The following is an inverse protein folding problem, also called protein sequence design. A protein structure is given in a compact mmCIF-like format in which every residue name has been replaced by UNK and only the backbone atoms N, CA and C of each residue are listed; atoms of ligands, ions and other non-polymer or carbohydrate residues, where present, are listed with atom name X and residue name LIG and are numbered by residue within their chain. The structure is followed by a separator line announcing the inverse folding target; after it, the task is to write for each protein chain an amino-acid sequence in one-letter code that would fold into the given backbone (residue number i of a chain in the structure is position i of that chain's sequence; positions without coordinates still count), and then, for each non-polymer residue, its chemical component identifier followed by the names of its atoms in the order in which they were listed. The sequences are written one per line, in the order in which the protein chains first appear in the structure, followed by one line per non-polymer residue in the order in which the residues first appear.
data_IF_140740311597
#
_entry.id   IF_140740311597
#
_cell.length_a   1.000
_cell.length_b   1.000
_cell.length_c   1.000
_cell.angle_alpha   90.00
_cell.angle_beta   90.00
_cell.angle_gamma   90.00
#
_symmetry.space_group_name_H-M   'P 1'
#
loop_
_entity.id
_entity.type
_entity.pdbx_description
1 polymer ?
#
# COMPACT_ATOMS: atom_id res chain seq x y z
N UNK A 1 19.80 -8.76 17.90
CA UNK A 1 20.17 -7.53 17.87
C UNK A 1 20.89 -7.44 16.59
N UNK A 2 20.38 -7.39 15.65
CA UNK A 2 21.46 -6.74 14.30
C UNK A 2 21.16 -4.94 14.03
N UNK A 3 22.34 -4.55 13.33
CA UNK A 3 22.35 -3.52 12.55
C UNK A 3 21.58 -2.74 10.96
N UNK A 4 20.81 -1.89 11.50
CA UNK A 4 19.94 -1.89 10.27
C UNK A 4 21.10 -1.04 9.38
N UNK A 5 21.65 -1.25 8.21
CA UNK A 5 22.32 -0.84 7.58
C UNK A 5 21.33 -0.03 5.97
N UNK A 6 21.18 0.90 6.60
CA UNK A 6 20.05 1.54 5.06
C UNK A 6 21.27 2.04 4.31
N UNK A 7 21.01 1.28 3.16
CA UNK A 7 21.82 2.00 1.73
C UNK A 7 20.81 3.20 1.25
N UNK A 8 21.78 4.20 2.05
CA UNK A 8 20.88 5.67 1.22
C UNK A 8 21.63 6.33 -0.11
N UNK A 9 20.44 6.03 -0.68
CA UNK A 9 20.51 7.08 -2.36
C UNK A 9 20.00 8.29 -1.84
N UNK A 10 20.27 9.13 -1.90
CA UNK A 10 19.45 10.83 -1.62
C UNK A 10 18.33 10.62 -2.67
N UNK A 11 17.53 11.66 -2.27
CA UNK A 11 16.12 12.62 -3.06
C UNK A 11 17.53 13.15 -4.33
N UNK A 12 17.30 13.33 -5.34
CA UNK A 12 17.94 14.45 -6.33
C UNK A 12 16.60 15.34 -6.47
N UNK A 13 16.66 16.24 -5.72
CA UNK A 13 15.86 17.57 -6.08
C UNK A 13 16.25 18.61 -6.87
N UNK A 14 15.64 17.98 -7.99
CA UNK A 14 15.83 18.96 -9.15
C UNK A 14 15.48 20.04 -9.20
N UNK A 15 16.29 21.21 -8.48
CA UNK A 15 16.27 22.49 -8.85
C UNK A 15 15.13 23.14 -9.49
N UNK A 16 14.35 24.28 -9.21
CA UNK A 16 13.81 25.00 -10.13
C UNK A 16 14.69 26.22 -11.00
N UNK A 17 14.39 25.58 -12.32
CA UNK A 17 14.97 26.90 -13.37
C UNK A 17 14.14 28.03 -13.58
N UNK A 18 13.99 29.61 -13.03
CA UNK A 18 13.76 30.35 -13.87
C UNK A 18 14.82 30.74 -14.67
N UNK A 19 13.56 31.60 -15.75
CA UNK A 19 13.93 31.96 -16.71
C UNK A 19 15.39 33.41 -16.77
N UNK A 20 16.28 33.59 -16.79
CA UNK A 20 17.26 34.79 -17.40
C UNK A 20 16.61 35.05 -18.82
N UNK A 21 16.39 36.04 -19.43
CA UNK A 21 16.26 37.23 -20.32
C UNK A 21 17.65 38.09 -20.61
N UNK A 22 18.11 38.02 -20.99
CA UNK A 22 19.22 39.04 -22.32
C UNK A 22 18.42 39.59 -23.28
N UNK A 23 18.91 40.27 -24.04
CA UNK A 23 18.72 41.36 -24.67
C UNK A 23 19.41 41.02 -26.01
N UNK A 24 18.87 41.31 -27.21
CA UNK A 24 19.07 41.77 -28.67
C UNK A 24 20.64 41.84 -28.91
N UNK A 25 21.09 41.13 -30.29
CA UNK A 25 21.58 42.27 -31.36
C UNK A 25 20.74 41.37 -32.46
N UNK A 26 21.09 42.20 -33.86
CA UNK A 26 20.47 41.77 -35.21
C UNK A 26 20.96 42.20 -36.66
N UNK A 27 20.79 40.63 -37.43
CA UNK A 27 20.73 41.11 -38.88
C UNK A 27 19.91 39.76 -39.67
N UNK A 28 19.48 40.10 -40.39
CA UNK A 28 19.58 40.18 -42.09
C UNK A 28 19.40 38.40 -42.52
N UNK A 29 18.81 38.63 -43.84
CA UNK A 29 18.09 39.42 -44.74
C UNK A 29 16.62 38.32 -45.04
N UNK A 30 16.50 39.07 -46.40
CA UNK A 30 14.85 38.52 -46.59
C UNK A 30 14.92 37.65 -48.14
N UNK A 31 13.96 36.75 -47.95
CA UNK A 31 13.65 36.52 -49.71
C UNK A 31 12.94 35.41 -49.20
N UNK A 32 11.55 34.75 -49.60
CA UNK A 32 10.54 35.21 -50.51
C UNK A 32 10.29 34.24 -51.98
N UNK A 33 8.91 33.87 -51.86
CA UNK A 33 8.39 33.53 -53.31
C UNK A 33 8.97 31.91 -53.98
N UNK A 34 7.88 30.92 -53.57
CA UNK A 34 7.48 30.06 -54.30
C UNK A 34 6.24 30.91 -56.07
N UNK A 35 6.09 30.33 -56.58
CA UNK A 35 5.75 29.16 -56.93
C UNK A 35 5.18 28.08 -58.42
N UNK A 36 4.81 27.41 -58.35
CA UNK A 36 4.46 26.38 -59.97
C UNK A 36 5.32 26.07 -60.75
N UNK A 37 5.73 25.34 -61.98
CA UNK A 37 4.95 23.81 -62.13
C UNK A 37 5.90 23.03 -63.80
N UNK A 38 4.72 22.13 -63.88
CA UNK A 38 3.60 21.36 -64.38
C UNK A 38 3.75 20.11 -65.02
N UNK A 39 2.94 19.40 -65.00
CA UNK A 39 2.82 18.03 -65.96
C UNK A 39 3.27 16.60 -64.85
N UNK A 40 3.01 15.31 -65.35
CA UNK A 40 1.95 14.98 -66.06
C UNK A 40 1.96 13.34 -65.34
N UNK A 41 0.94 12.18 -65.79
CA UNK A 41 -0.03 12.32 -66.96
C UNK A 41 -1.70 11.55 -66.44
N UNK A 42 -2.44 11.70 -67.32
CA UNK A 42 -3.42 10.64 -67.16
C UNK A 42 -3.56 8.90 -67.99
N UNK A 43 -4.29 7.95 -68.15
CA UNK A 43 -5.64 8.48 -68.08
C UNK A 43 -6.77 7.02 -67.93
N UNK A 44 -7.93 6.53 -66.83
CA UNK A 44 -9.05 5.88 -67.31
C UNK A 44 -10.12 5.92 -68.56
N UNK A 45 -10.74 5.50 -68.83
CA UNK A 45 -12.01 5.01 -69.09
C UNK A 45 -12.33 3.75 -68.66
N UNK A 46 -13.47 2.81 -68.77
CA UNK A 46 -15.36 3.44 -68.83
C UNK A 46 -16.00 1.85 -68.63
N UNK A 47 -17.00 2.45 -68.21
CA UNK A 47 -18.18 0.75 -67.61
C UNK A 47 -19.56 0.40 -68.17
N UNK A 48 -19.93 -0.56 -67.41
CA UNK A 48 -21.04 -1.28 -67.56
C UNK A 48 -21.16 -1.97 -66.14
N UNK A 49 -22.82 -1.99 -65.80
CA UNK A 49 -23.87 -1.66 -65.94
C UNK A 49 -24.92 -3.26 -66.49
N UNK A 50 -25.70 -3.66 -65.67
CA UNK A 50 -26.90 -4.40 -65.46
C UNK A 50 -27.40 -4.69 -64.55
N UNK A 51 -28.94 -5.27 -64.32
CA UNK A 51 -29.61 -6.04 -63.10
C UNK A 51 -31.06 -6.49 -64.37
N UNK A 52 -31.86 -6.66 -63.50
CA UNK A 52 -32.12 -7.69 -62.44
C UNK A 52 -32.87 -8.78 -62.06
N UNK A 53 -32.69 -9.67 -61.04
CA UNK A 53 -34.46 -10.44 -60.57
C UNK A 53 -34.76 -11.85 -61.02
N UNK A 54 -35.94 -12.51 -60.15
CA UNK A 54 -36.19 -12.95 -58.88
C UNK A 54 -36.40 -14.27 -58.85
N UNK A 55 -36.81 -14.64 -57.31
CA UNK A 55 -37.91 -15.50 -56.42
C UNK A 55 -37.03 -16.84 -56.88
N UNK A 56 -37.01 -17.50 -55.87
CA UNK A 56 -37.91 -18.53 -54.74
C UNK A 56 -38.29 -18.29 -53.12
N UNK A 57 -39.34 -19.14 -52.31
CA UNK A 57 -39.23 -18.83 -50.83
C UNK A 57 -39.43 -20.23 -50.40
N UNK A 58 -39.58 -20.56 -49.00
CA UNK A 58 -40.06 -21.85 -48.09
C UNK A 58 -38.53 -22.26 -48.18
N UNK A 59 -38.57 -23.18 -46.62
CA UNK A 59 -38.69 -23.21 -45.72
C UNK A 59 -38.92 -23.90 -44.43
N UNK A 60 -38.70 -23.40 -42.95
CA UNK A 60 -38.94 -24.45 -41.70
C UNK A 60 -37.96 -25.06 -41.47
N UNK A 61 -37.35 -24.54 -40.17
CA UNK A 61 -36.98 -25.48 -38.55
C UNK A 61 -35.41 -25.97 -38.49
N UNK A 62 -34.82 -25.67 -37.10
CA UNK A 62 -33.67 -26.40 -37.02
C UNK A 62 -33.08 -27.76 -36.58
N UNK A 63 -31.90 -28.08 -37.28
CA UNK A 63 -31.06 -29.55 -36.63
C UNK A 63 -31.05 -29.48 -35.22
N UNK A 64 -31.42 -30.58 -34.42
CA UNK A 64 -31.48 -31.21 -32.96
C UNK A 64 -30.06 -31.90 -32.57
N UNK A 65 -29.96 -31.75 -31.38
CA UNK A 65 -28.76 -32.62 -31.00
C UNK A 65 -29.26 -33.66 -30.09
N UNK A 66 -28.50 -34.75 -30.02
CA UNK A 66 -29.64 -35.97 -29.41
C UNK A 66 -28.74 -36.13 -28.40
N UNK A 67 -29.49 -36.45 -27.31
CA UNK A 67 -29.52 -36.83 -26.19
C UNK A 67 -29.43 -37.75 -25.63
N UNK A 68 -28.07 -38.45 -24.91
CA UNK A 68 -28.36 -40.02 -24.40
C UNK A 68 -27.84 -39.82 -23.00
N UNK A 69 -28.12 -40.90 -22.38
CA UNK A 69 -29.03 -40.66 -21.16
C UNK A 69 -28.60 -40.80 -19.68
N UNK A 70 -29.34 -40.38 -18.49
CA UNK A 70 -29.08 -40.31 -17.10
C UNK A 70 -29.16 -41.82 -16.42
N UNK A 71 -28.23 -42.25 -15.78
CA UNK A 71 -28.26 -43.42 -15.11
C UNK A 71 -28.23 -43.41 -13.24
N UNK A 72 -29.38 -43.73 -13.07
CA UNK A 72 -29.16 -44.30 -10.76
C UNK A 72 -27.92 -44.64 -10.55
N UNK A 73 -27.45 -44.30 -9.32
CA UNK A 73 -26.34 -45.02 -8.78
C UNK A 73 -26.80 -46.29 -8.61
N UNK A 74 -26.01 -47.24 -8.10
CA UNK A 74 -26.55 -48.64 -7.55
C UNK A 74 -24.94 -49.15 -6.64
N UNK A 75 -25.23 -49.71 -5.85
CA UNK A 75 -24.41 -50.71 -4.63
C UNK A 75 -22.86 -51.01 -4.71
N UNK A 76 -22.25 -51.20 -3.88
CA UNK A 76 -21.07 -51.27 -3.29
C UNK A 76 -20.77 -52.67 -3.47
N UNK A 77 -19.71 -53.52 -3.45
CA UNK A 77 -19.51 -54.93 -3.31
C UNK A 77 -17.87 -54.42 -1.97
N UNK A 78 -17.11 -55.96 -2.16
CA UNK A 78 -15.78 -55.49 -0.62
C UNK A 78 -14.55 -55.94 -1.40
N UNK A 79 -13.71 -55.07 -0.52
CA UNK A 79 -12.16 -55.34 -0.39
C UNK A 79 -11.94 -57.44 -0.56
N UNK A 80 -11.11 -57.80 -1.01
CA UNK A 80 -9.92 -58.64 -1.11
C UNK A 80 -8.60 -58.24 -0.26
N UNK A 81 -8.47 -59.31 0.72
CA UNK A 81 -7.42 -59.35 1.17
C UNK A 81 -6.31 -60.83 0.70
N UNK A 82 -5.06 -60.12 0.63
CA UNK A 82 -4.25 -61.32 -0.02
C UNK A 82 -3.37 -61.38 1.05
N UNK A 83 -2.51 -62.24 1.77
CA UNK A 83 -1.31 -62.61 2.75
C UNK A 83 -0.04 -63.89 1.88
N UNK A 84 0.20 -64.13 2.13
CA UNK A 84 1.25 -64.72 1.74
C UNK A 84 1.96 -65.40 3.44
N UNK A 85 2.08 -66.82 2.86
CA UNK A 85 2.46 -67.10 4.60
C UNK A 85 2.83 -68.70 4.21
N UNK A 86 4.25 -68.77 4.54
CA UNK A 86 5.50 -70.03 5.49
C UNK A 86 6.13 -69.75 6.16
N UNK A 87 6.09 -69.96 7.49
CA UNK A 87 6.46 -71.06 7.79
C UNK A 87 8.09 -71.33 8.21
N UNK A 88 8.39 -71.95 8.94
CA UNK A 88 9.83 -71.25 9.79
C UNK A 88 10.68 -72.99 10.09
N UNK A 89 12.38 -72.76 9.41
CA UNK A 89 13.19 -73.81 9.80
C UNK A 89 14.20 -73.30 10.76
N UNK A 90 14.65 -73.44 12.08
CA UNK A 90 16.09 -73.69 13.03
C UNK A 90 16.21 -74.80 12.87
N UNK A 91 17.89 -75.08 13.69
CA UNK A 91 18.41 -74.80 15.11
C UNK A 91 19.78 -74.02 14.71
N UNK A 92 20.24 -73.88 15.39
CA UNK A 92 22.16 -73.24 15.87
C UNK A 92 22.62 -72.77 16.51
N UNK A 93 22.68 -72.29 18.06
CA UNK A 93 23.10 -71.56 18.86
C UNK A 93 24.78 -72.46 18.62
N UNK A 94 25.91 -71.30 19.40
CA UNK A 94 26.08 -70.99 21.03
C UNK A 94 26.61 -69.64 20.82
N UNK A 95 26.10 -68.88 22.23
CA UNK A 95 26.83 -67.95 23.28
C UNK A 95 27.56 -67.91 23.36
N UNK A 96 27.49 -66.40 23.09
CA UNK A 96 28.54 -65.25 23.73
C UNK A 96 27.76 -63.94 24.51
N UNK A 97 28.30 -63.86 25.71
CA UNK A 97 27.47 -62.38 26.40
C UNK A 97 28.59 -61.20 26.47
N UNK A 98 28.56 -60.62 26.98
CA UNK A 98 28.17 -58.87 26.36
C UNK A 98 29.57 -58.41 26.34
N UNK A 99 30.07 -57.40 25.47
CA UNK A 99 30.80 -56.16 25.30
C UNK A 99 29.54 -55.19 25.72
N UNK A 100 30.12 -54.69 26.70
CA UNK A 100 29.66 -53.11 26.92
C UNK A 100 30.46 -51.61 26.54
N UNK A 101 29.35 -50.99 25.82
CA UNK A 101 30.13 -50.02 24.97
C UNK A 101 30.34 -48.91 25.40
N UNK A 102 31.92 -47.81 25.23
CA UNK A 102 32.19 -47.23 26.53
C UNK A 102 31.23 -45.54 26.49
N UNK A 103 30.76 -45.58 27.52
CA UNK A 103 29.83 -44.62 27.44
C UNK A 103 31.04 -43.01 27.81
N UNK A 104 31.46 -42.28 26.79
CA UNK A 104 31.81 -41.12 26.81
C UNK A 104 31.37 -39.72 26.91
N UNK A 105 30.70 -39.51 28.19
CA UNK A 105 29.95 -38.48 28.04
C UNK A 105 31.27 -37.10 28.51
N UNK A 106 31.14 -36.04 27.88
CA UNK A 106 32.28 -35.05 27.76
C UNK A 106 31.40 -34.13 29.03
N UNK A 107 31.82 -34.33 30.20
CA UNK A 107 31.40 -33.42 31.44
C UNK A 107 32.01 -32.04 30.80
N UNK A 108 31.45 -30.68 30.80
CA UNK A 108 31.75 -29.66 30.47
C UNK A 108 32.30 -29.29 31.72
N UNK A 109 33.88 -29.32 31.68
CA UNK A 109 34.67 -28.81 32.77
C UNK A 109 34.92 -26.79 32.40
N UNK A 110 34.40 -26.17 33.45
CA UNK A 110 34.26 -24.37 33.46
C UNK A 110 35.81 -24.25 34.03
N UNK A 111 36.75 -24.35 32.54
CA UNK A 111 38.29 -23.99 33.08
C UNK A 111 38.33 -22.38 32.98
N UNK A 112 38.20 -21.59 34.41
CA UNK A 112 38.21 -19.95 34.33
C UNK A 112 39.45 -19.48 33.92
N UNK A 113 39.73 -19.55 32.67
CA UNK A 113 40.96 -18.76 32.16
C UNK A 113 40.52 -17.15 32.16
N UNK A 114 41.08 -16.73 32.85
CA UNK A 114 41.40 -14.96 33.36
C UNK A 114 42.22 -13.92 31.96
N UNK A 115 41.71 -14.05 30.96
CA UNK A 115 42.17 -13.36 30.03
C UNK A 115 42.19 -11.89 30.71
N UNK A 116 43.56 -11.21 30.76
CA UNK A 116 43.23 -10.05 31.46
C UNK A 116 42.92 -8.91 30.30
N UNK A 117 41.78 -7.81 30.43
CA UNK A 117 41.63 -6.55 29.72
C UNK A 117 42.84 -5.92 29.69
N UNK A 118 43.45 -5.17 28.72
CA UNK A 118 44.52 -4.54 28.32
C UNK A 118 43.88 -3.07 28.20
N UNK A 119 44.47 -2.58 29.66
CA UNK A 119 43.78 -1.28 30.30
C UNK A 119 44.28 -0.21 29.28
N UNK A 120 43.76 0.74 28.24
CA UNK A 120 44.04 1.80 27.90
C UNK A 120 45.25 2.64 28.41
N UNK A 121 46.31 2.53 28.29
CA UNK A 121 47.42 3.37 28.89
C UNK A 121 47.34 4.61 28.72
N UNK A 122 47.26 5.65 29.43
CA UNK A 122 46.85 7.26 28.70
C UNK A 122 48.54 7.81 28.28
N UNK A 123 48.78 7.89 27.33
CA UNK A 123 50.58 8.26 26.71
C UNK A 123 50.07 10.00 26.77
N UNK A 124 51.24 10.89 27.61
CA UNK A 124 50.65 12.09 27.64
C UNK A 124 52.01 12.77 26.65
N UNK A 125 51.32 13.39 25.65
CA UNK A 125 52.42 14.54 24.91
C UNK A 125 52.06 15.72 25.50
N UNK A 126 53.75 16.71 26.02
CA UNK A 126 53.54 17.75 26.70
C UNK A 126 53.78 18.58 25.70
N UNK A 127 52.24 20.07 25.76
CA UNK A 127 52.90 20.98 25.64
C UNK A 127 52.23 21.89 26.75
N UNK A 128 52.29 23.40 26.75
CA UNK A 128 51.96 24.12 27.69
C UNK A 128 50.52 24.66 27.12
N UNK A 129 50.14 25.04 28.57
CA UNK A 129 48.42 25.72 28.51
C UNK A 129 48.26 27.03 27.51
N UNK A 130 47.87 27.27 26.91
CA UNK A 130 47.49 28.80 26.37
C UNK A 130 46.27 29.73 27.43
N UNK A 131 46.17 31.14 27.29
CA UNK A 131 45.79 31.47 28.47
C UNK A 131 44.25 31.42 28.55
N UNK A 132 43.05 31.55 29.86
CA UNK A 132 41.79 31.14 29.62
C UNK A 132 41.20 32.78 29.05
N UNK A 133 40.34 32.17 27.93
CA UNK A 133 39.09 33.00 27.97
C UNK A 133 38.59 34.44 28.63
N UNK A 134 38.29 35.40 28.52
CA UNK A 134 37.83 36.08 29.18
C UNK A 134 36.32 35.89 29.13
N UNK A 135 35.43 36.17 30.40
CA UNK A 135 34.05 35.95 30.57
C UNK A 135 32.86 36.98 29.66
N UNK A 136 32.00 36.62 28.86
CA UNK A 136 31.25 37.80 27.98
C UNK A 136 30.02 37.73 28.77
N UNK A 137 30.02 39.69 29.67
CA UNK A 137 29.02 39.55 30.07
C UNK A 137 27.46 39.67 30.07
N UNK A 138 26.14 38.86 29.76
CA UNK A 138 25.26 39.07 29.78
C UNK A 138 23.93 40.30 29.81
N UNK A 139 23.47 40.60 28.64
CA UNK A 139 22.59 41.67 28.69
C UNK A 139 21.46 41.64 29.31
N UNK A 140 21.33 42.23 30.76
CA UNK A 140 20.03 41.79 31.35
C UNK A 140 18.79 42.80 30.58
N UNK A 141 17.66 41.96 30.78
CA UNK A 141 16.25 42.67 30.57
C UNK A 141 15.54 44.21 30.94
N UNK A 142 15.75 44.93 29.70
CA UNK A 142 14.76 46.16 30.65
C UNK A 142 13.95 46.32 30.35
N UNK A 143 12.40 46.77 30.51
CA UNK A 143 11.37 46.33 30.17
C UNK A 143 10.99 48.82 29.53
N UNK A 144 10.52 48.68 28.66
CA UNK A 144 9.89 50.56 28.73
C UNK A 144 8.34 50.57 28.13
N UNK A 145 7.81 51.52 28.65
CA UNK A 145 6.76 52.14 29.33
C UNK A 145 5.91 52.96 28.83
N UNK A 146 5.26 53.64 27.64
CA UNK A 146 4.09 54.34 27.87
C UNK A 146 4.40 56.27 27.21
N UNK A 147 3.53 56.79 27.17
CA UNK A 147 2.62 56.79 26.57
C UNK A 147 2.51 58.18 25.50
N UNK A 148 1.31 58.19 24.87
CA UNK A 148 1.03 59.61 24.57
C UNK A 148 1.16 60.24 23.00
N UNK A 149 -0.16 60.45 22.25
CA UNK A 149 0.15 61.99 21.86
C UNK A 149 -1.90 62.18 20.53
N UNK A 150 -2.25 62.53 20.92
CA UNK A 150 -3.66 63.01 20.58
C UNK A 150 -3.07 64.65 19.88
N UNK A 151 -3.63 65.29 19.13
CA UNK A 151 -5.03 65.16 18.38
C UNK A 151 -5.29 64.63 16.75
N UNK A 152 -5.87 64.88 16.04
CA UNK A 152 -7.05 66.27 15.45
C UNK A 152 -8.40 65.48 15.02
N UNK A 153 -9.44 66.46 14.87
CA UNK A 153 -10.84 66.29 14.48
C UNK A 153 -10.43 66.18 12.34
N UNK A 154 -11.97 66.87 11.97
CA UNK A 154 -12.47 66.11 10.86
C UNK A 154 -12.29 66.86 9.27
N UNK A 155 -12.00 66.20 8.17
CA UNK A 155 -12.42 67.17 6.93
C UNK A 155 -13.92 66.48 6.60
N UNK A 156 -14.53 67.93 6.38
CA UNK A 156 -16.40 67.47 6.06
C UNK A 156 -15.83 67.93 4.47
N UNK A 157 -16.45 67.40 3.66
CA UNK A 157 -16.31 67.48 2.28
C UNK A 157 -17.75 67.21 1.30
N UNK A 158 -18.82 67.85 1.27
CA UNK A 158 -20.43 67.36 1.08
C UNK A 158 -20.05 67.53 -0.43
N UNK A 159 -20.52 66.73 -1.35
CA UNK A 159 -21.13 67.01 -3.39
C UNK A 159 -22.29 66.77 -3.56
N UNK A 160 -23.23 67.38 -3.65
CA UNK A 160 -24.74 67.29 -4.29
C UNK A 160 -24.49 66.59 -5.40
N UNK A 161 -24.97 66.46 -5.81
CA UNK A 161 -25.55 65.26 -7.07
C UNK A 161 -26.76 64.53 -6.80
N UNK A 162 -27.65 65.48 -7.62
CA UNK A 162 -28.74 64.89 -8.08
C UNK A 162 -28.93 64.58 -9.74
N UNK A 163 -29.24 63.03 -10.11
CA UNK A 163 -30.18 62.63 -10.76
C UNK A 163 -31.42 62.15 -10.45
N UNK A 164 -32.92 62.72 -11.36
CA UNK A 164 -34.04 62.71 -11.04
C UNK A 164 -34.16 61.30 -12.17
N UNK A 165 -34.76 59.74 -12.01
CA UNK A 165 -34.78 59.14 -12.90
C UNK A 165 -35.59 57.93 -12.52
N UNK A 166 -37.31 58.38 -12.70
CA UNK A 166 -38.17 57.35 -12.45
C UNK A 166 -38.19 55.80 -13.01
N UNK A 167 -38.44 54.68 -13.09
CA UNK A 167 -39.39 53.92 -13.60
C UNK A 167 -40.32 53.09 -12.06
N UNK A 168 -41.61 53.42 -12.52
CA UNK A 168 -42.56 52.42 -11.99
C UNK A 168 -42.75 51.12 -11.87
N UNK A 169 -42.31 49.81 -10.63
CA UNK A 169 -43.15 48.81 -10.75
C UNK A 169 -43.27 48.27 -9.72
N UNK A 170 -44.61 47.97 -9.61
CA UNK A 170 -45.14 47.48 -8.52
C UNK A 170 -46.05 46.13 -8.59
N UNK A 171 -45.79 45.00 -8.39
CA UNK A 171 -45.49 44.65 -7.05
C UNK A 171 -44.68 43.52 -6.30
N UNK A 172 -44.27 43.35 -5.27
CA UNK A 172 -45.62 42.10 -4.35
C UNK A 172 -45.26 41.96 -2.14
N UNK A 173 -45.68 41.47 -1.88
CA UNK A 173 -45.67 42.05 -0.37
C UNK A 173 -45.03 40.45 0.11
N UNK A 174 -43.63 40.89 0.83
CA UNK A 174 -43.62 40.35 2.14
C UNK A 174 -43.44 38.22 1.92
N UNK A 175 -42.44 37.79 3.13
CA UNK A 175 -41.52 38.46 3.93
C UNK A 175 -39.86 37.93 3.45
N UNK A 176 -38.93 39.02 3.89
CA UNK A 176 -37.56 37.40 4.29
C UNK A 176 -37.36 36.66 4.49
N UNK A 177 -36.95 35.42 4.63
CA UNK A 177 -36.39 34.45 5.59
C UNK A 177 -35.22 35.02 6.04
N UNK A 178 -34.50 35.07 7.43
CA UNK A 178 -33.11 35.30 7.73
C UNK A 178 -33.02 33.66 7.72
N UNK A 179 -31.85 34.11 6.93
CA UNK A 179 -31.05 32.37 7.03
C UNK A 179 -30.02 32.44 8.61
N UNK A 180 -31.24 31.80 9.41
CA UNK A 180 -30.57 31.64 10.95
C UNK A 180 -29.65 29.96 10.70
N UNK A 181 -28.56 29.65 10.01
CA UNK A 181 -27.99 29.19 9.98
C UNK A 181 -26.89 28.84 11.25
N UNK A 182 -27.32 28.52 12.33
CA UNK A 182 -26.25 28.46 13.55
C UNK A 182 -25.76 27.17 13.04
N UNK A 183 -23.63 26.57 12.79
CA UNK A 183 -23.28 25.73 12.58
C UNK A 183 -23.45 24.98 13.78
N UNK A 184 -23.96 23.78 14.05
CA UNK A 184 -24.24 23.12 15.13
C UNK A 184 -24.45 21.72 14.99
N UNK A 185 -23.44 21.31 15.36
CA UNK A 185 -22.12 20.32 15.79
C UNK A 185 -21.38 19.82 14.48
N UNK A 186 -20.19 20.22 14.56
CA UNK A 186 -19.07 18.78 14.44
C UNK A 186 -19.83 17.24 14.00
N UNK A 187 -19.20 17.10 13.12
CA UNK A 187 -19.71 15.60 12.69
C UNK A 187 -19.15 14.37 13.14
N UNK A 188 -18.98 14.53 14.61
CA UNK A 188 -18.39 13.10 15.72
C UNK A 188 -19.56 12.01 15.29
N UNK A 189 -19.43 11.76 14.16
CA UNK A 189 -19.80 10.46 13.54
C UNK A 189 -18.37 9.18 13.25
N UNK A 190 -17.62 9.19 14.02
CA UNK A 190 -16.39 8.02 13.98
C UNK A 190 -17.22 6.62 13.45
N UNK A 191 -17.30 5.89 12.83
CA UNK A 191 -18.07 5.39 12.73
C UNK A 191 -18.02 3.69 13.65
N UNK A 192 -19.07 3.51 14.44
CA UNK A 192 -18.96 2.56 15.59
C UNK A 192 -18.90 0.92 14.57
N UNK A 193 -17.81 0.80 13.88
CA UNK A 193 -17.45 -0.69 13.30
C UNK A 193 -18.25 -1.64 14.86
N UNK A 194 -19.25 -1.95 14.58
CA UNK A 194 -19.35 -3.17 14.86
C UNK A 194 -18.58 -4.27 14.64
N UNK A 195 -18.47 -5.25 16.29
CA UNK A 195 -17.15 -6.11 15.57
C UNK A 195 -17.43 -7.15 15.34
N UNK A 196 -17.75 -7.34 13.47
CA UNK A 196 -17.54 -8.75 13.24
C UNK A 196 -16.28 -9.87 13.37
N UNK A 197 -16.73 -10.62 14.63
CA UNK A 197 -16.21 -11.91 14.75
C UNK A 197 -16.47 -12.90 14.15
N UNK A 198 -15.96 -12.79 12.27
CA UNK A 198 -15.82 -13.78 11.27
C UNK A 198 -15.75 -13.59 10.09
N UNK A 199 -15.43 -14.06 9.24
CA UNK A 199 -14.86 -13.26 7.86
C UNK A 199 -16.07 -12.58 6.91
N UNK A 200 -16.19 -11.91 6.27
CA UNK A 200 -17.27 -11.71 5.24
C UNK A 200 -18.40 -12.81 5.19
N UNK A 201 -19.59 -12.33 4.81
CA UNK A 201 -20.51 -13.08 4.29
C UNK A 201 -20.32 -14.33 2.57
N UNK A 202 -19.26 -13.58 2.45
CA UNK A 202 -18.91 -14.21 0.66
C UNK A 202 -17.50 -15.14 1.03
N UNK A 203 -17.26 -15.23 2.99
CA UNK A 203 -15.64 -15.85 2.99
C UNK A 203 -14.81 -15.17 3.33
N UNK A 204 -13.34 -14.95 3.60
CA UNK A 204 -12.19 -13.88 3.50
C UNK A 204 -11.84 -13.60 1.87
N UNK A 205 -11.11 -12.27 1.60
CA UNK A 205 -10.64 -12.15 0.26
C UNK A 205 -9.77 -13.40 -0.31
N UNK A 206 -10.13 -13.52 -1.84
CA UNK A 206 -9.03 -13.97 -2.10
C UNK A 206 -9.59 -13.87 -4.24
N UNK A 207 -8.49 -14.76 -4.73
CA UNK A 207 -8.61 -14.42 -6.80
C UNK A 207 -10.23 -14.57 -6.71
N UNK A 208 -11.43 -15.33 -5.99
CA UNK A 208 -12.89 -15.23 -6.77
C UNK A 208 -13.95 -14.00 -5.59
N UNK A 209 -13.44 -13.48 -5.13
CA UNK A 209 -13.86 -12.31 -4.52
C UNK A 209 -12.32 -10.40 -4.53
N UNK A 210 -11.90 -10.69 -4.91
CA UNK A 210 -10.79 -9.95 -5.26
C UNK A 210 -10.48 -9.90 -6.59
N UNK A 211 -9.28 -8.50 -7.06
CA UNK A 211 -9.10 -8.50 -8.46
C UNK A 211 -9.64 -7.91 -9.64
N UNK A 212 -9.61 -8.20 -10.90
CA UNK A 212 -10.67 -7.47 -12.10
C UNK A 212 -12.05 -8.54 -11.90
N UNK A 213 -12.53 -8.11 -11.84
CA UNK A 213 -14.05 -8.60 -12.04
C UNK A 213 -14.40 -9.52 -13.43
N UNK A 214 -15.07 -10.85 -13.47
CA UNK A 214 -15.18 -11.97 -14.18
C UNK A 214 -16.05 -11.10 -15.03
N UNK A 215 -15.60 -11.29 -16.56
CA UNK A 215 -15.99 -10.56 -17.86
C UNK A 215 -15.42 -9.33 -18.29
N UNK A 216 -14.82 -8.91 -17.43
CA UNK A 216 -14.66 -7.29 -17.52
C UNK A 216 -13.76 -7.07 -19.19
N UNK A 217 -14.16 -6.56 -19.79
CA UNK A 217 -13.65 -6.24 -21.24
C UNK A 217 -12.37 -5.03 -20.91
N UNK A 218 -11.40 -5.57 -20.76
CA UNK A 218 -10.07 -5.21 -20.90
C UNK A 218 -9.41 -4.65 -21.80
N UNK A 219 -8.71 -3.14 -21.98
CA UNK A 219 -8.29 -2.24 -22.99
C UNK A 219 -6.88 -2.24 -22.41
N UNK A 220 -6.01 -3.24 -23.37
CA UNK A 220 -4.46 -3.14 -23.57
C UNK A 220 -3.77 -1.72 -23.33
N UNK A 221 -2.94 -1.56 -22.18
CA UNK A 221 -2.12 -0.47 -22.65
C UNK A 221 -0.54 -0.86 -22.08
N UNK A 222 0.40 -0.06 -22.76
CA UNK A 222 2.12 -0.56 -22.41
C UNK A 222 2.93 0.96 -22.13
N UNK A 223 3.88 0.49 -21.14
CA UNK A 223 4.74 1.42 -20.70
C UNK A 223 3.95 1.96 -19.08
N UNK A 224 4.81 3.05 -18.87
CA UNK A 224 4.76 3.67 -18.14
C UNK A 224 3.55 4.68 -18.68
N UNK A 225 2.86 4.96 -17.33
CA UNK A 225 1.43 5.68 -17.51
C UNK A 225 1.37 6.68 -16.12
N UNK A 226 1.71 7.77 -16.62
CA UNK A 226 1.39 9.49 -15.89
C UNK A 226 0.15 9.67 -15.76
N UNK A 227 -0.22 9.63 -14.95
CA UNK A 227 -1.91 10.85 -14.43
C UNK A 227 -1.87 11.96 -14.19
N UNK A 228 -2.11 13.24 -14.86
CA UNK A 228 -1.72 14.32 -14.22
C UNK A 228 -2.99 15.22 -14.73
N UNK A 229 -4.73 14.57 -14.06
CA UNK A 229 -5.73 14.65 -14.16
C UNK A 229 -6.28 15.04 -12.72
N UNK A 230 -7.06 15.95 -11.97
CA UNK A 230 -7.45 15.34 -11.06
C UNK A 230 -9.10 14.97 -10.95
N UNK A 231 -9.37 13.57 -10.23
CA UNK A 231 -10.78 12.94 -10.20
C UNK A 231 -10.86 11.69 -11.88
N UNK A 232 -9.75 11.96 -12.35
CA UNK A 232 -9.89 10.98 -13.62
C UNK A 232 -10.00 9.19 -12.92
N UNK A 233 -11.08 8.86 -13.57
CA UNK A 233 -11.29 7.48 -13.87
C UNK A 233 -10.46 6.98 -14.92
N UNK A 234 -9.68 5.56 -14.11
CA UNK A 234 -9.20 4.83 -14.76
C UNK A 234 -10.03 3.61 -14.67
N UNK A 235 -10.67 2.95 -15.84
CA UNK A 235 -11.33 1.91 -15.82
C UNK A 235 -11.16 0.93 -16.62
N UNK A 236 -11.34 -0.59 -16.94
CA UNK A 236 -11.22 -1.70 -17.74
C UNK A 236 -9.87 -1.54 -18.54
N UNK A 237 -8.36 -1.73 -17.78
CA UNK A 237 -7.39 -1.53 -18.07
C UNK A 237 -6.59 -2.94 -18.43
N UNK A 238 -5.76 -3.39 -18.91
CA UNK A 238 -4.39 -4.24 -19.01
C UNK A 238 -3.36 -3.53 -19.42
N UNK A 239 -2.59 -3.39 -18.11
CA UNK A 239 -1.48 -2.28 -18.34
C UNK A 239 -0.19 -3.13 -18.26
N UNK A 240 0.74 -3.32 -19.44
CA UNK A 240 2.24 -3.70 -19.36
C UNK A 240 3.11 -2.69 -19.04
N UNK A 241 3.20 -2.65 -17.52
CA UNK A 241 3.54 -1.48 -17.20
C UNK A 241 3.59 -0.71 -15.91
N UNK A 242 3.50 0.41 -15.11
CA UNK A 242 3.18 1.03 -14.03
C UNK A 242 2.70 2.27 -14.69
N UNK A 243 1.69 2.41 -13.52
CA UNK A 243 0.90 3.90 -13.46
C UNK A 243 1.02 4.48 -12.12
N UNK A 244 1.76 5.98 -12.82
CA UNK A 244 1.98 6.75 -11.67
C UNK A 244 1.13 7.93 -11.96
N UNK A 245 0.51 8.33 -10.32
CA UNK A 245 -0.24 9.49 -10.21
C UNK A 245 0.23 10.78 -9.70
N UNK A 246 0.07 11.70 -10.77
CA UNK A 246 0.41 13.20 -10.16
C UNK A 246 -1.15 14.11 -10.69
N UNK A 247 -1.79 13.93 -9.86
CA UNK A 247 -3.41 14.19 -9.43
C UNK A 247 -4.12 14.27 -8.33
N UNK A 248 -4.69 14.91 -8.20
CA UNK A 248 -5.91 14.41 -6.70
C UNK A 248 -7.04 13.23 -6.99
N UNK A 249 -7.87 12.73 -5.69
CA UNK A 249 -8.99 12.16 -6.25
C UNK A 249 -8.92 10.87 -7.31
N UNK A 250 -7.56 10.52 -8.01
CA UNK A 250 -8.09 9.75 -9.31
C UNK A 250 -8.43 8.36 -8.61
N UNK A 251 -9.14 7.74 -9.73
CA UNK A 251 -9.91 6.79 -9.33
C UNK A 251 -9.13 5.48 -10.39
N UNK A 252 -8.71 4.29 -9.86
CA UNK A 252 -8.07 3.35 -10.79
C UNK A 252 -9.12 2.33 -10.50
N UNK A 253 -9.98 1.34 -10.92
CA UNK A 253 -11.13 0.17 -10.63
C UNK A 253 -10.92 -0.88 -12.13
N UNK A 254 -11.14 -1.68 -11.98
CA UNK A 254 -11.46 -3.17 -12.91
C UNK A 254 -10.06 -3.26 -13.59
N UNK A 255 -9.19 -2.96 -13.24
CA UNK A 255 -7.96 -2.69 -14.06
C UNK A 255 -7.12 -4.25 -13.78
N UNK A 256 -6.08 -4.42 -14.62
CA UNK A 256 -4.58 -5.45 -14.60
C UNK A 256 -3.59 -4.37 -14.50
N UNK A 257 -2.84 -4.55 -13.77
CA UNK A 257 -1.53 -4.16 -13.88
C UNK A 257 -0.52 -5.11 -13.84
N UNK A 258 0.51 -5.22 -14.77
CA UNK A 258 1.40 -6.21 -14.52
C UNK A 258 3.30 -5.81 -14.53
N UNK A 259 3.78 -5.63 -13.66
CA UNK A 259 5.03 -4.52 -13.32
C UNK A 259 6.06 -5.49 -14.30
N UNK A 260 6.85 -5.16 -15.07
CA UNK A 260 7.73 -5.36 -15.97
C UNK A 260 9.10 -5.13 -15.71
N UNK A 261 9.83 -3.70 -15.17
CA UNK A 261 11.19 -3.39 -14.66
C UNK A 261 10.77 -2.54 -13.25
N UNK A 262 9.52 -2.01 -13.19
CA UNK A 262 9.51 -1.21 -12.24
C UNK A 262 9.39 -0.58 -10.71
N UNK A 263 10.10 0.32 -10.38
CA UNK A 263 9.99 -0.37 -8.70
C UNK A 263 8.64 0.02 -8.02
N UNK A 264 7.11 0.12 -8.41
CA UNK A 264 5.63 0.04 -8.13
C UNK A 264 5.26 -0.92 -9.74
N UNK A 265 4.01 -0.92 -8.92
CA UNK A 265 2.90 -1.04 -10.28
C UNK A 265 1.81 -0.07 -10.39
N UNK A 266 1.48 0.29 -8.60
CA UNK A 266 0.53 1.85 -8.98
C UNK A 266 1.73 2.86 -8.25
N UNK A 267 1.73 3.76 -8.14
CA UNK A 267 2.37 5.16 -7.18
C UNK A 267 1.24 6.19 -6.99
N UNK A 268 0.84 6.66 -5.69
CA UNK A 268 0.15 8.08 -5.90
C UNK A 268 1.81 8.74 -4.92
N UNK A 269 1.89 9.96 -5.99
CA UNK A 269 3.24 10.76 -5.74
C UNK A 269 2.78 11.22 -4.39
N UNK A 270 3.85 12.21 -3.52
CA UNK A 270 4.24 13.37 -2.69
C UNK A 270 3.08 14.53 -3.40
N UNK A 271 2.31 15.32 -2.28
CA UNK A 271 2.03 16.37 -2.87
C UNK A 271 0.18 16.10 -2.90
N UNK A 272 -0.08 14.98 -4.01
CA UNK A 272 -1.15 14.41 -4.33
C UNK A 272 -2.03 13.71 -3.20
N UNK A 273 -3.86 13.40 -3.56
CA UNK A 273 -4.23 12.60 -2.19
C UNK A 273 -5.47 12.45 -2.72
N UNK A 274 -5.97 11.12 -1.93
CA UNK A 274 -7.36 10.15 -2.36
C UNK A 274 -7.14 9.62 -3.68
N UNK A 275 -6.58 9.03 -4.06
CA UNK A 275 -6.24 7.88 -5.16
C UNK A 275 -7.13 6.65 -4.48
N UNK A 276 -8.36 6.12 -5.39
CA UNK A 276 -8.68 4.94 -5.14
C UNK A 276 -8.16 3.74 -6.36
N UNK A 277 -8.32 2.57 -5.44
CA UNK A 277 -7.24 1.42 -6.36
C UNK A 277 -8.83 0.11 -5.76
N UNK A 278 -9.60 0.07 -6.69
CA UNK A 278 -11.00 -0.67 -6.48
C UNK A 278 -10.63 -2.10 -7.26
N UNK A 279 -11.64 -3.47 -6.86
CA UNK A 279 -11.43 -4.10 -7.64
C UNK A 279 -10.50 -4.78 -9.22
N UNK A 280 -9.35 -4.26 -8.48
CA UNK A 280 -8.43 -4.39 -9.22
C UNK A 280 -6.64 -5.29 -8.64
N UNK A 281 -6.23 -6.03 -9.89
CA UNK A 281 -5.13 -6.71 -9.36
C UNK A 281 -4.04 -6.32 -10.47
N UNK A 282 -2.70 -6.75 -9.31
CA UNK A 282 -1.71 -6.03 -9.55
C UNK A 282 -0.37 -6.87 -8.93
N UNK A 283 0.55 -7.21 -9.78
CA UNK A 283 1.53 -8.12 -10.10
C UNK A 283 2.72 -8.10 -10.87
N UNK A 284 3.77 -8.44 -10.24
CA UNK A 284 4.97 -8.31 -11.14
C UNK A 284 5.24 -9.96 -12.05
N UNK A 285 5.97 -9.82 -13.07
CA UNK A 285 6.51 -10.98 -13.86
C UNK A 285 7.62 -12.12 -13.14
N UNK A 286 7.46 -11.89 -11.40
CA UNK A 286 8.50 -12.65 -10.69
C UNK A 286 9.62 -13.11 -11.25
N UNK A 287 10.18 -12.43 -12.05
CA UNK A 287 11.71 -12.66 -12.77
C UNK A 287 12.19 -11.54 -12.86
N UNK A 288 11.59 -9.92 -12.59
CA UNK A 288 12.46 -8.47 -12.82
C UNK A 288 11.57 -7.78 -11.52
N UNK A 289 12.50 -7.21 -10.43
CA UNK A 289 11.66 -6.83 -9.14
C UNK A 289 10.91 -5.56 -9.59
N UNK A 290 9.36 -5.98 -9.36
CA UNK A 290 8.49 -5.23 -8.96
C UNK A 290 8.62 -4.65 -7.54
N UNK A 291 8.97 -4.51 -6.56
CA UNK A 291 9.42 -3.66 -5.30
C UNK A 291 8.09 -3.61 -4.90
N UNK A 292 7.65 -2.59 -5.46
CA UNK A 292 6.15 -2.33 -4.72
C UNK A 292 4.66 -2.64 -5.66
N UNK A 293 3.62 -2.86 -4.80
CA UNK A 293 2.27 -3.59 -5.79
C UNK A 293 1.63 -1.42 -5.60
N UNK A 294 1.23 -1.27 -4.62
CA UNK A 294 0.73 0.27 -4.41
C UNK A 294 2.18 0.72 -3.54
N UNK A 295 2.36 1.77 -3.86
CA UNK A 295 3.24 2.66 -3.09
C UNK A 295 2.39 3.96 -3.22
N UNK A 296 2.50 4.68 -1.99
CA UNK A 296 2.07 5.99 -1.60
C UNK A 296 3.23 6.78 -0.82
N UNK A 297 3.35 8.38 -1.61
CA UNK A 297 4.36 8.70 -1.29
C UNK A 297 3.49 10.21 -1.21
N UNK A 298 2.09 9.85 -1.15
CA UNK A 298 1.09 11.06 -1.13
C UNK A 298 0.49 10.85 0.12
N UNK A 299 -0.68 11.81 0.17
CA UNK A 299 -1.63 12.00 1.22
C UNK A 299 -2.57 10.52 1.44
N UNK A 300 -3.98 10.98 1.56
CA UNK A 300 -4.92 9.70 1.63
C UNK A 300 -4.74 8.89 0.65
N UNK A 301 -5.40 8.07 0.95
CA UNK A 301 -5.06 6.32 -0.44
C UNK A 301 -6.52 5.78 0.29
N UNK A 302 -7.74 5.21 -0.95
CA UNK A 302 -7.89 3.97 -0.55
C UNK A 302 -7.45 3.03 -1.36
N UNK A 303 -7.85 1.30 -0.96
CA UNK A 303 -7.46 0.02 -1.64
C UNK A 303 -8.72 -0.97 -1.06
N UNK A 304 -9.21 -1.07 -2.04
CA UNK A 304 -10.25 -1.90 -1.94
C UNK A 304 -11.08 -3.44 -2.68
N UNK A 305 -11.13 -4.29 -2.23
CA UNK A 305 -11.30 -5.64 -3.37
C UNK A 305 -9.81 -5.77 -3.93
N UNK A 306 -8.75 -5.14 -4.14
CA UNK A 306 -7.80 -5.92 -4.48
C UNK A 306 -7.07 -6.64 -4.39
N UNK A 307 -6.49 -7.50 -5.66
CA UNK A 307 -5.38 -8.49 -5.25
C UNK A 307 -4.17 -8.07 -5.84
N UNK A 308 -3.02 -8.80 -4.74
CA UNK A 308 -1.95 -8.03 -5.32
C UNK A 308 -1.06 -9.17 -5.14
N UNK A 309 -0.07 -9.76 -5.97
CA UNK A 309 0.44 -11.08 -5.97
C UNK A 309 1.98 -11.07 -6.67
N UNK A 310 2.89 -12.16 -6.10
CA UNK A 310 4.15 -12.06 -6.77
C UNK A 310 5.00 -10.66 -7.16
N UNK A 311 5.03 -9.92 -6.08
CA UNK A 311 5.93 -8.33 -5.99
C UNK A 311 6.56 -8.20 -4.27
N UNK A 312 7.62 -7.44 -4.46
CA UNK A 312 8.57 -7.79 -3.10
C UNK A 312 7.38 -7.29 -2.20
N UNK A 313 6.96 -6.11 -2.28
CA UNK A 313 6.11 -5.39 -1.06
C UNK A 313 4.56 -4.95 -1.44
N UNK A 314 3.55 -5.17 -1.17
CA UNK A 314 2.13 -5.41 -1.45
C UNK A 314 1.71 -3.94 -1.87
N UNK A 315 1.82 -3.13 -0.36
CA UNK A 315 1.27 -2.03 -0.07
C UNK A 315 1.34 -1.51 1.08
N UNK A 316 2.84 -0.12 0.34
CA UNK A 316 3.25 0.86 1.15
C UNK A 316 2.05 2.01 1.39
N UNK A 317 1.71 2.64 2.60
CA UNK A 317 1.37 4.09 2.99
C UNK A 317 0.99 3.83 4.63
N UNK A 318 1.21 4.93 4.90
CA UNK A 318 0.84 5.28 6.68
C UNK A 318 0.32 5.78 7.03
N UNK A 319 -1.59 6.23 6.39
CA UNK A 319 -2.64 6.28 6.21
C UNK A 319 -3.50 6.04 5.13
N UNK A 320 -4.92 6.46 5.42
CA UNK A 320 -6.13 5.84 4.22
C UNK A 320 -6.42 4.66 4.53
N UNK A 321 -6.91 3.94 3.83
CA UNK A 321 -8.16 2.77 4.14
C UNK A 321 -7.29 1.37 2.85
N UNK A 322 -7.16 0.31 3.22
CA UNK A 322 -7.27 -0.47 3.12
C UNK A 322 -7.95 -1.85 3.28
N UNK A 323 -9.09 -2.47 2.59
CA UNK A 323 -10.32 -3.48 2.81
C UNK A 323 -10.70 -4.00 1.90
N UNK A 324 -10.89 -5.23 2.46
CA UNK A 324 -11.47 -6.71 1.62
C UNK A 324 -10.60 -7.15 0.58
N UNK A 325 -9.01 -6.71 0.88
CA UNK A 325 -8.17 -7.17 -0.29
C UNK A 325 -7.59 -8.34 -0.05
N UNK A 326 -6.86 -8.52 -1.25
CA UNK A 326 -5.98 -10.26 -0.81
C UNK A 326 -4.55 -9.31 -1.35
N UNK A 327 -3.76 -10.10 -0.51
CA UNK A 327 -2.04 -9.47 -0.85
C UNK A 327 -1.25 -10.71 -0.12
N UNK A 328 -1.08 -11.54 -1.43
CA UNK A 328 -0.53 -12.72 -1.21
C UNK A 328 1.44 -13.22 -1.92
N UNK A 329 1.55 -14.03 -2.22
CA UNK A 329 2.27 -14.87 -2.83
C UNK A 329 3.39 -13.65 -3.07
N UNK A 330 4.30 -13.10 -2.24
CA UNK A 330 5.35 -12.65 -2.06
C UNK A 330 6.59 -13.15 -3.19
N UNK A 331 6.97 -12.00 -4.11
CA UNK A 331 8.72 -12.62 -4.69
C UNK A 331 9.64 -11.75 -3.80
N UNK A 332 10.30 -12.47 -3.17
CA UNK A 332 11.91 -12.05 -2.99
C UNK A 332 12.89 -11.90 -3.98
N UNK A 333 13.36 -10.84 -3.91
CA UNK A 333 14.31 -10.69 -4.37
C UNK A 333 15.48 -10.20 -3.83
N UNK A 334 17.32 -10.70 -4.34
CA UNK A 334 18.58 -10.40 -3.72
C UNK A 334 18.67 -9.39 -2.69
N UNK A 335 18.68 -9.19 -1.50
CA UNK A 335 18.95 -8.11 -0.38
C UNK A 335 17.34 -7.24 0.03
N UNK A 336 16.48 -7.48 -0.75
CA UNK A 336 14.71 -6.83 -0.63
C UNK A 336 14.42 -7.28 1.00
N UNK A 337 13.68 -6.45 1.66
CA UNK A 337 12.53 -6.49 2.58
C UNK A 337 11.43 -6.43 2.07
N UNK A 338 10.12 -7.60 2.57
CA UNK A 338 9.28 -8.01 1.39
C UNK A 338 8.10 -7.88 2.33
N UNK A 339 7.30 -6.58 2.52
CA UNK A 339 6.22 -6.85 3.45
C UNK A 339 4.99 -6.87 2.79
N UNK A 340 3.74 -7.20 3.21
CA UNK A 340 2.50 -7.63 2.15
C UNK A 340 1.85 -6.32 2.32
N UNK A 341 1.16 -5.89 3.84
CA UNK A 341 1.08 -4.39 4.16
C UNK A 341 1.65 -3.70 5.40
N UNK A 342 2.35 -2.21 4.75
CA UNK A 342 3.76 -1.55 5.41
C UNK A 342 3.25 -0.29 5.62
N UNK A 343 3.38 0.11 6.57
CA UNK A 343 3.59 1.55 7.21
C UNK A 343 5.08 1.68 7.99
N UNK A 344 5.70 2.67 7.67
CA UNK A 344 6.89 3.45 7.98
C UNK A 344 7.32 4.57 9.23
N UNK A 345 6.12 5.34 9.14
CA UNK A 345 6.04 6.44 9.56
C UNK A 345 5.40 6.90 10.68
N UNK A 346 4.25 7.98 10.28
CA UNK A 346 3.11 8.23 11.56
C UNK A 346 2.16 8.77 10.36
N UNK A 347 0.76 8.43 10.51
CA UNK A 347 -0.72 9.17 9.99
C UNK A 347 -0.71 10.55 9.98
N UNK A 348 -0.61 11.62 9.43
CA UNK A 348 -1.01 12.75 9.10
C UNK A 348 -1.50 12.61 10.51
N UNK A 349 -1.38 14.59 10.75
CA UNK A 349 -2.67 14.85 12.20
C UNK A 349 -3.50 15.02 11.58
N UNK A 350 -4.63 14.27 12.15
CA UNK A 350 -5.67 14.33 12.01
C UNK A 350 -6.65 13.11 11.16
N UNK A 351 -5.19 12.21 10.40
CA UNK A 351 -5.95 11.07 9.67
C UNK A 351 -5.36 9.75 10.70
N UNK A 352 -5.86 7.97 10.19
CA UNK A 352 -5.51 7.22 10.44
C UNK A 352 -5.29 6.19 9.43
N UNK A 353 -4.51 4.99 9.75
CA UNK A 353 -4.44 3.98 8.91
C UNK A 353 -5.46 3.15 9.47
N UNK A 354 -6.46 2.95 8.12
CA UNK A 354 -7.41 1.67 8.48
C UNK A 354 -6.81 0.49 7.36
N UNK A 355 -6.52 -0.93 8.35
CA UNK A 355 -6.07 -1.88 7.38
C UNK A 355 -7.26 -2.87 7.82
N UNK A 356 -8.57 -3.15 7.12
CA UNK A 356 -9.42 -4.32 7.61
C UNK A 356 -10.16 -5.05 6.88
N UNK A 357 -10.16 -6.46 7.03
CA UNK A 357 -11.11 -7.12 6.04
C UNK A 357 -10.46 -8.19 5.73
N UNK A 358 -9.09 -7.73 5.33
CA UNK A 358 -7.93 -8.06 4.27
C UNK A 358 -7.45 -9.87 4.79
N UNK A 359 -7.55 -10.49 3.67
CA UNK A 359 -6.56 -11.49 3.67
C UNK A 359 -5.26 -11.51 3.32
N UNK A 360 -3.90 -11.35 4.49
CA UNK A 360 -2.75 -11.06 4.10
C UNK A 360 -1.63 -11.87 3.95
N UNK A 361 -1.04 -12.75 3.27
CA UNK A 361 -0.10 -13.79 3.60
C UNK A 361 1.27 -13.38 2.70
N UNK A 362 2.27 -13.49 3.98
CA UNK A 362 3.70 -13.79 3.35
C UNK A 362 4.33 -15.25 3.65
N UNK A 363 4.46 -15.40 2.80
CA UNK A 363 5.14 -16.88 2.32
C UNK A 363 6.38 -16.92 2.67
N UNK A 364 7.42 -16.12 3.17
CA UNK A 364 8.76 -16.04 3.59
C UNK A 364 8.55 -15.82 5.25
N UNK A 365 9.95 -16.24 5.07
CA UNK A 365 10.86 -16.51 6.94
C UNK A 365 10.98 -15.10 7.61
N UNK A 366 11.23 -14.35 6.53
CA UNK A 366 11.13 -13.37 6.97
C UNK A 366 10.17 -12.08 7.42
N UNK A 367 10.63 -10.77 7.44
CA UNK A 367 9.50 -9.43 7.56
C UNK A 367 7.98 -10.10 8.20
N UNK A 368 6.79 -9.39 7.59
CA UNK A 368 5.92 -9.66 8.27
C UNK A 368 4.35 -9.36 6.89
N UNK A 369 3.36 -9.85 7.18
CA UNK A 369 1.99 -9.72 6.81
C UNK A 369 1.41 -8.25 6.88
N UNK A 370 1.49 -8.37 7.88
CA UNK A 370 1.46 -6.22 7.85
C UNK A 370 2.57 -5.95 8.94
N UNK A 371 2.97 -4.79 8.17
CA UNK A 371 4.79 -4.54 9.11
C UNK A 371 3.91 -3.27 9.68
N UNK A 372 4.18 -2.71 10.84
CA UNK A 372 4.03 -1.44 11.18
C UNK A 372 5.51 -1.26 11.67
N UNK A 373 6.37 -0.18 11.08
CA UNK A 373 7.53 0.17 11.78
C UNK A 373 7.99 1.25 12.43
N UNK A 374 9.10 2.04 12.41
CA UNK A 374 9.01 3.24 12.90
C UNK A 374 10.79 3.82 12.52
N UNK A 375 10.83 3.48 10.99
CA UNK A 375 11.62 3.86 10.19
C UNK A 375 12.04 5.39 9.84
N UNK A 376 10.78 5.85 9.54
CA UNK A 376 10.58 7.49 9.71
C UNK A 376 10.24 8.38 10.60
N UNK A 377 9.01 7.27 11.45
CA UNK A 377 8.29 8.22 12.26
C UNK A 377 7.97 7.47 13.51
N UNK A 378 6.82 7.67 14.50
CA UNK A 378 6.33 7.16 15.54
C UNK A 378 5.50 6.51 14.96
N UNK A 379 5.46 4.88 14.86
CA UNK A 379 3.76 4.53 14.41
C UNK A 379 2.93 5.41 15.59
N UNK A 380 1.66 5.82 14.71
CA UNK A 380 0.22 6.23 15.99
C UNK A 380 -0.38 6.01 14.79
N UNK A 381 -2.12 6.02 15.54
CA UNK A 381 -3.01 6.04 14.44
C UNK A 381 -3.18 4.73 13.56
N UNK A 382 -3.28 3.89 13.91
CA UNK A 382 -3.86 2.62 13.53
C UNK A 382 -4.58 1.40 13.53
N UNK A 383 -5.46 0.58 12.84
CA UNK A 383 -6.25 0.00 13.07
C UNK A 383 -6.28 -1.20 12.48
N UNK A 384 -5.97 -2.12 12.85
CA UNK A 384 -5.67 -3.75 12.47
C UNK A 384 -7.33 -4.86 12.75
N UNK A 385 -8.06 -4.87 11.76
CA UNK A 385 -8.71 -4.89 12.20
C UNK A 385 -9.64 -6.06 11.76
N UNK A 386 -10.42 -7.31 12.21
CA UNK A 386 -10.72 -8.09 11.71
C UNK A 386 -9.80 -8.98 9.95
N UNK A 387 -8.97 -9.28 10.00
CA UNK A 387 -7.94 -9.43 9.02
C UNK A 387 -7.49 -11.01 9.18
N UNK A 388 -7.58 -11.62 8.15
CA UNK A 388 -6.86 -12.84 8.39
C UNK A 388 -4.79 -12.75 7.59
N UNK A 389 -4.93 -13.33 8.79
CA UNK A 389 -3.02 -13.01 8.75
C UNK A 389 -2.41 -14.24 8.92
N UNK A 390 -1.40 -14.57 7.87
CA UNK A 390 -0.40 -15.86 7.64
C UNK A 390 0.79 -15.50 7.24
N UNK A 391 2.03 -16.41 7.99
CA UNK A 391 3.47 -16.14 7.73
C UNK A 391 3.86 -14.96 8.23
N UNK A 392 5.05 -14.71 7.01
CA UNK A 392 6.11 -13.64 7.74
C UNK A 392 7.09 -14.20 9.07
N UNK A 393 8.23 -13.71 8.80
CA UNK A 393 8.92 -13.86 10.25
C UNK A 393 8.08 -13.49 11.50
N UNK A 394 7.07 -12.37 11.48
CA UNK A 394 5.72 -12.52 12.53
C UNK A 394 4.62 -12.12 11.54
N UNK A 395 3.10 -12.25 11.70
CA UNK A 395 2.38 -12.04 10.34
C UNK A 395 2.13 -10.19 10.63
N UNK A 396 2.47 -10.06 12.12
CA UNK A 396 2.15 -8.55 12.66
C UNK A 396 3.00 -8.48 13.29
N UNK A 397 4.08 -7.12 12.96
CA UNK A 397 4.71 -6.33 13.48
C UNK A 397 4.01 -5.00 14.21
N UNK A 398 3.68 -4.59 15.58
CA UNK A 398 2.77 -3.90 15.88
C UNK A 398 3.28 -2.80 15.90
N UNK A 399 4.10 -1.96 15.52
CA UNK A 399 4.45 -0.79 15.98
C UNK A 399 5.53 0.31 16.73
N UNK A 400 5.65 -1.17 17.71
CA UNK A 400 6.71 -0.61 19.05
C UNK A 400 8.27 -0.61 18.23
N UNK A 401 9.15 0.65 18.26
CA UNK A 401 10.24 0.91 17.94
C UNK A 401 11.34 1.85 19.11
N UNK A 402 12.38 2.05 17.84
CA UNK A 402 13.47 2.74 18.61
C UNK A 402 12.86 4.40 18.41
N UNK A 403 11.91 4.89 18.29
CA UNK A 403 11.51 6.58 17.65
C UNK A 403 10.97 6.97 19.44
N UNK A 404 9.79 6.19 20.11
CA UNK A 404 9.55 6.69 20.83
C UNK A 404 8.03 5.39 20.87
N UNK A 405 7.44 5.69 21.95
CA UNK A 405 6.63 4.70 22.21
C UNK A 405 5.12 4.84 21.32
N UNK A 406 4.47 3.74 20.54
CA UNK A 406 3.85 4.11 19.71
C UNK A 406 2.18 4.14 20.54
N UNK A 407 1.37 4.90 19.63
CA UNK A 407 0.11 5.01 20.81
C UNK A 407 -1.64 5.06 19.50
N UNK A 408 -2.93 5.06 19.90
CA UNK A 408 -3.72 4.66 19.35
C UNK A 408 -3.35 3.94 18.50
N UNK A 409 -2.12 2.54 18.39
CA UNK A 409 -2.77 0.99 17.69
C UNK A 409 -3.58 0.31 17.62
N UNK A 410 -4.32 -0.12 17.32
CA UNK A 410 -5.16 -1.29 17.37
C UNK A 410 -5.57 -2.12 16.27
N UNK A 411 -5.31 -3.52 17.75
CA UNK A 411 -4.93 -4.77 16.44
C UNK A 411 -6.03 -5.34 17.34
N UNK A 412 -7.59 -5.27 16.57
CA UNK A 412 -8.76 -6.17 17.18
C UNK A 412 -9.19 -7.33 16.09
N UNK A 413 -10.02 -8.55 17.03
CA UNK A 413 -11.01 -9.18 16.34
C UNK A 413 -9.91 -9.60 14.66
N UNK A 414 -8.77 -10.05 14.81
CA UNK A 414 -8.35 -10.33 13.31
C UNK A 414 -7.80 -11.98 13.68
N UNK A 415 -7.57 -12.86 12.64
CA UNK A 415 -7.45 -14.06 12.33
C UNK A 415 -6.09 -14.61 11.88
N UNK A 416 -5.01 -15.56 13.31
CA UNK A 416 -3.60 -15.77 12.45
C UNK A 416 -3.91 -17.52 12.09
N UNK A 417 -3.43 -17.60 11.15
CA UNK A 417 -3.30 -18.44 10.32
C UNK A 417 -1.51 -19.89 10.57
N UNK A 418 -2.02 -20.47 10.82
CA UNK A 418 -0.80 -21.44 11.14
C UNK A 418 -0.87 -22.36 9.80
N UNK A 419 -1.31 -21.91 8.47
CA UNK A 419 -1.01 -22.36 7.26
C UNK A 419 0.35 -22.68 6.79
N UNK A 420 0.85 -21.05 6.88
CA UNK A 420 2.32 -20.80 6.47
C UNK A 420 3.44 -21.52 6.87
N UNK A 421 3.27 -20.81 8.66
CA UNK A 421 4.42 -21.31 9.58
C UNK A 421 3.27 -21.76 11.01
N UNK A 422 3.82 -23.11 11.74
CA UNK A 422 3.16 -23.54 12.64
C UNK A 422 3.34 -22.42 13.90
N UNK A 423 3.78 -21.31 14.13
CA UNK A 423 3.35 -20.32 15.05
C UNK A 423 2.29 -19.39 14.85
N UNK A 424 1.87 -19.18 13.06
CA UNK A 424 1.69 -17.95 12.26
C UNK A 424 2.66 -17.55 11.49
N UNK A 425 3.58 -16.60 11.89
CA UNK A 425 4.64 -16.90 11.35
C UNK A 425 5.92 -17.47 11.86
N UNK A 426 7.23 -17.62 11.44
CA UNK A 426 8.08 -18.27 11.70
C UNK A 426 8.48 -18.17 12.93
N UNK A 427 8.73 -17.03 13.79
CA UNK A 427 9.38 -16.76 14.31
C UNK A 427 8.07 -16.46 16.19
N UNK A 428 6.78 -16.56 15.32
CA UNK A 428 5.72 -16.29 15.66
C UNK A 428 4.70 -15.38 15.40
N UNK A 429 2.93 -15.16 15.90
CA UNK A 429 2.01 -14.19 15.14
C UNK A 429 2.65 -12.84 15.58
N UNK A 430 3.35 -11.94 16.14
CA UNK A 430 3.28 -11.02 16.50
C UNK A 430 4.34 -10.87 17.35
N UNK A 431 4.96 -9.78 17.21
CA UNK A 431 6.09 -8.96 18.19
C UNK A 431 6.10 -7.27 17.49
N UNK A 432 6.51 -6.88 18.56
CA UNK A 432 7.01 -5.37 18.67
C UNK A 432 5.27 -4.49 19.03
N UNK A 433 5.12 -5.20 20.47
CA UNK A 433 3.93 -4.08 21.03
C UNK A 433 3.77 -3.73 22.02
N UNK A 434 3.90 -1.93 21.78
CA UNK A 434 3.98 -1.30 23.46
C UNK A 434 2.51 -1.66 24.27
N UNK A 435 2.50 -2.36 24.90
CA UNK A 435 1.36 -2.41 25.98
C UNK A 435 1.33 -1.42 26.68
N UNK A 436 2.26 -0.44 26.91
CA UNK A 436 1.85 0.61 27.55
C UNK A 436 1.41 1.59 26.87
N UNK A 437 1.39 1.83 25.40
CA UNK A 437 1.17 2.67 24.28
C UNK A 437 -0.30 3.37 24.50
N UNK A 438 -0.15 4.74 24.77
CA UNK A 438 -1.84 5.35 25.15
C UNK A 438 -2.68 5.42 23.67
N UNK A 439 -3.83 4.42 24.55
CA UNK A 439 -4.76 4.23 23.20
C UNK A 439 -4.59 3.08 22.32
N UNK A 440 -3.73 1.98 22.91
CA UNK A 440 -3.27 1.08 22.14
C UNK A 440 -4.45 -0.10 22.74
N UNK A 441 -4.64 -0.81 21.71
CA UNK A 441 -5.79 -1.98 22.09
C UNK A 441 -5.10 -3.53 21.38
N UNK A 442 -5.24 -4.10 22.57
CA UNK A 442 -5.51 -5.53 21.53
C UNK A 442 -6.64 -6.44 22.22
N UNK A 443 -7.68 -6.60 21.60
CA UNK A 443 -8.79 -7.68 21.58
C UNK A 443 -8.73 -8.74 20.72
N UNK A 444 -9.47 -9.87 21.36
CA UNK A 444 -10.42 -10.80 19.70
C UNK A 444 -9.41 -11.46 19.12
N UNK A 445 -8.57 -11.15 18.78
CA UNK A 445 -7.88 -11.79 18.24
C UNK A 445 -7.54 -13.31 18.15
N UNK A 446 -7.86 -14.03 17.26
CA UNK A 446 -7.71 -15.56 17.24
C UNK A 446 -7.19 -16.22 16.24
N UNK A 447 -6.60 -17.46 16.41
CA UNK A 447 -6.05 -18.59 15.73
C UNK A 447 -7.17 -18.94 14.78
N UNK A 448 -6.52 -19.16 13.63
CA UNK A 448 -7.47 -20.11 12.29
C UNK A 448 -7.95 -21.24 13.17
N UNK A 449 -9.30 -21.68 13.36
CA UNK A 449 -9.82 -22.94 14.39
C UNK A 449 -10.48 -22.54 15.69
N UNK A 450 -9.82 -21.37 15.93
CA UNK A 450 -10.63 -20.74 17.32
C UNK A 450 -9.00 -20.55 18.85
N UNK A 451 -9.92 -20.38 19.38
CA UNK A 451 -9.24 -19.89 20.63
C UNK A 451 -8.21 -18.76 20.65
N UNK A 452 -7.98 -17.74 21.73
CA UNK A 452 -7.15 -16.65 21.40
C UNK A 452 -5.95 -16.49 20.78
N UNK A 453 -5.14 -15.61 20.23
CA UNK A 453 -4.01 -15.43 19.58
C UNK A 453 -3.56 -14.68 20.79
N UNK A 454 -2.71 -15.40 21.44
CA UNK A 454 -1.14 -14.72 22.15
C UNK A 454 -0.33 -14.34 21.20
N UNK A 455 0.12 -12.78 22.33
CA UNK A 455 1.21 -12.31 21.45
C UNK A 455 2.46 -13.11 21.74
N UNK A 456 3.79 -12.76 20.87
CA UNK A 456 4.98 -13.46 21.36
C UNK A 456 5.69 -12.82 22.87
N UNK A 457 6.07 -14.12 23.25
CA UNK A 457 7.46 -13.29 24.80
C UNK A 457 8.45 -12.60 23.95
N UNK A 458 8.76 -11.42 23.90
CA UNK A 458 9.53 -10.79 23.37
C UNK A 458 11.01 -11.26 23.93
#
# INVERSE_FOLDING_TARGET
MVAVLAGGYGLVVSDVLEPRAVLTDASGARSAASPHAAAGQRARPRPTTHKPRPKKTRSQEPWSWPRRPTRKPTARPTRPTHRPTLTATAPGEPTATPGRPPSHTPKPTLTATRTATPTPTATRPSTPPSEPPTPTPTPTRTRTSTPTATPSEPPTATPTATPTATPTATPTKTPPRTPTSTPTKTPTTSPTISPTSGPPSGGWPGAGNTGVPDGTDLVKKTGSIVIKEDGKVIDGWDVTGDITVEADNVTIRNTRVRGQSDYWGILQREGFSGLKVEDSEIFGNGKVRTQFGILNQGKLITVRRVDIHTISNGILTDQGLIEDSYVHDPKYYSGDHTDMIMSTGTAAPGTELVIRGNTVINTLDQTGAIALFQDFGVTKNVTVQGNFLAGGGWSLYAGAGRKGLSSNIKVIDNVFSRKVWPKGGYAGPVSYWDAKGPGNVWRGNSWEGGGAAIMGSD
#
